data_IF_487833127846
#
_entry.id   IF_487833127846
#
_cell.length_a   1.000
_cell.length_b   1.000
_cell.length_c   1.000
_cell.angle_alpha   90.00
_cell.angle_beta   90.00
_cell.angle_gamma   90.00
#
_symmetry.space_group_name_H-M   'P 1'
#
loop_
_entity.id
_entity.type
_entity.pdbx_description
1 polymer ?
#
# COMPACT_ATOMS: atom_id res chain seq x y z
N UNK A 1 7.49 9.14 -37.03
CA UNK A 1 6.88 9.57 -36.15
C UNK A 1 7.22 8.38 -35.93
N UNK A 2 7.52 8.82 -34.78
CA UNK A 2 7.02 7.39 -33.65
C UNK A 2 6.24 7.40 -33.28
N UNK A 3 5.47 7.20 -33.60
CA UNK A 3 4.02 7.21 -33.32
C UNK A 3 3.70 6.75 -31.74
N UNK A 4 4.85 6.57 -31.18
CA UNK A 4 4.23 6.15 -29.71
C UNK A 4 4.40 6.98 -29.07
N UNK A 5 3.06 6.95 -28.21
CA UNK A 5 2.37 8.00 -27.29
C UNK A 5 3.34 8.18 -26.11
N UNK A 6 3.71 9.42 -25.16
CA UNK A 6 4.68 9.12 -24.28
C UNK A 6 4.05 8.58 -23.09
N UNK A 7 5.12 8.09 -22.29
CA UNK A 7 4.55 7.30 -21.43
C UNK A 7 3.67 8.49 -20.35
N UNK A 8 2.53 7.46 -19.92
CA UNK A 8 1.95 7.60 -19.05
C UNK A 8 2.35 8.74 -17.54
N UNK A 9 1.81 9.80 -17.63
CA UNK A 9 2.70 10.35 -16.03
C UNK A 9 2.30 9.97 -14.50
N UNK A 10 2.94 9.81 -13.79
CA UNK A 10 2.56 9.64 -12.61
C UNK A 10 2.27 10.40 -11.66
N UNK A 11 0.74 11.04 -11.08
CA UNK A 11 0.99 12.45 -10.33
C UNK A 11 1.09 11.71 -9.07
N UNK A 12 1.61 12.78 -8.51
CA UNK A 12 1.56 12.84 -7.03
C UNK A 12 1.07 13.35 -6.26
N UNK A 13 0.38 12.82 -5.16
CA UNK A 13 -0.57 13.90 -4.34
C UNK A 13 -0.19 13.76 -2.96
N UNK A 14 -0.28 14.56 -2.27
CA UNK A 14 0.18 14.68 -0.43
C UNK A 14 -1.12 14.45 -0.08
N UNK A 15 -0.92 13.27 0.47
CA UNK A 15 -2.21 12.76 1.57
C UNK A 15 -1.93 12.83 2.59
N UNK A 16 -0.76 13.97 3.18
CA UNK A 16 -0.05 13.64 4.85
C UNK A 16 0.64 13.85 5.20
N UNK A 17 0.95 13.96 6.65
CA UNK A 17 2.56 13.87 6.87
C UNK A 17 2.61 12.06 7.84
N UNK A 18 3.42 12.13 7.74
CA UNK A 18 4.14 10.36 8.22
C UNK A 18 3.35 10.27 9.37
N UNK A 19 3.62 11.26 10.08
CA UNK A 19 3.05 11.41 11.97
C UNK A 19 1.71 11.35 12.11
N UNK A 20 0.85 11.30 10.44
CA UNK A 20 -0.48 11.70 10.86
C UNK A 20 -1.15 9.96 11.32
N UNK A 21 0.26 9.12 10.83
CA UNK A 21 -0.06 7.50 10.77
C UNK A 21 0.59 7.11 12.28
N UNK A 22 0.01 6.32 12.82
CA UNK A 22 0.94 6.18 13.98
C UNK A 22 1.64 4.90 14.05
N UNK A 23 2.78 4.80 15.06
CA UNK A 23 3.52 3.25 13.76
C UNK A 23 2.90 2.47 14.54
N UNK A 24 2.77 1.58 13.57
CA UNK A 24 2.58 -0.24 13.47
C UNK A 24 1.10 0.16 12.80
N UNK A 25 0.52 1.17 12.75
CA UNK A 25 -0.66 1.80 12.17
C UNK A 25 -1.23 1.65 10.60
N UNK A 26 -1.79 2.49 10.09
CA UNK A 26 -2.59 2.48 8.63
C UNK A 26 -3.51 3.19 8.40
N UNK A 27 -3.21 3.88 7.53
CA UNK A 27 -4.95 4.65 7.26
C UNK A 27 -5.23 4.18 5.59
N UNK A 28 -6.56 4.19 5.41
CA UNK A 28 -7.24 4.16 4.47
C UNK A 28 -7.45 5.56 3.34
N UNK A 29 -6.83 5.46 2.10
CA UNK A 29 -7.16 6.61 1.47
C UNK A 29 -8.07 6.05 0.08
N UNK A 30 -9.21 6.81 0.23
CA UNK A 30 -10.55 6.86 -0.99
C UNK A 30 -9.44 6.58 -2.32
N UNK A 31 -9.54 6.36 -3.31
CA UNK A 31 -9.15 6.91 -4.92
C UNK A 31 -10.02 6.56 -6.24
N UNK A 32 -9.90 7.07 -7.25
CA UNK A 32 -10.32 6.70 -8.38
C UNK A 32 -9.90 5.08 -8.52
N UNK A 33 -8.94 4.86 -8.37
CA UNK A 33 -8.45 3.28 -8.61
C UNK A 33 -8.97 2.65 -7.47
N UNK A 34 -9.49 2.37 -6.53
CA UNK A 34 -9.83 1.82 -5.51
C UNK A 34 -9.26 2.25 -4.17
N UNK A 35 -9.39 1.45 -2.86
CA UNK A 35 -8.70 2.14 -1.53
C UNK A 35 -7.77 1.81 -1.22
N UNK A 36 -6.84 2.31 -1.08
CA UNK A 36 -5.40 2.35 -0.74
C UNK A 36 -5.13 2.30 0.55
N UNK A 37 -4.73 1.25 1.18
CA UNK A 37 -3.76 1.14 2.41
C UNK A 37 -2.38 1.90 2.47
N UNK A 38 -2.47 2.84 3.63
CA UNK A 38 -1.07 3.45 3.60
C UNK A 38 -0.47 2.98 5.33
N UNK A 39 0.62 2.16 5.06
CA UNK A 39 0.67 1.70 6.40
C UNK A 39 2.48 2.42 7.36
N UNK A 40 2.12 2.11 8.65
CA UNK A 40 3.43 2.77 9.25
C UNK A 40 3.75 1.43 9.79
N UNK A 41 5.41 1.62 9.52
CA UNK A 41 6.05 0.48 10.24
C UNK A 41 6.80 0.58 11.78
N UNK A 42 6.94 -0.13 12.61
CA UNK A 42 7.74 0.08 14.44
C UNK A 42 8.71 1.04 13.77
N UNK A 43 9.34 0.90 12.92
CA UNK A 43 10.72 1.30 12.57
C UNK A 43 10.02 3.08 11.93
N UNK A 44 9.17 3.18 11.44
CA UNK A 44 8.74 4.25 10.95
C UNK A 44 8.71 4.37 9.48
N UNK A 45 9.24 3.59 8.46
CA UNK A 45 9.01 3.26 7.57
C UNK A 45 7.22 3.27 6.91
N UNK A 46 7.15 3.43 5.24
CA UNK A 46 5.68 3.96 5.24
C UNK A 46 5.86 3.14 4.21
N UNK A 47 4.69 2.72 3.85
CA UNK A 47 4.38 1.42 2.62
C UNK A 47 2.88 1.59 2.10
N UNK A 48 2.73 1.36 0.76
CA UNK A 48 1.13 1.55 0.35
C UNK A 48 0.80 0.18 -0.36
N UNK A 49 -0.32 -0.14 -0.05
CA UNK A 49 -0.90 -1.37 -1.12
C UNK A 49 -2.43 -1.13 -1.07
N UNK A 50 -3.06 -1.77 -1.90
CA UNK A 50 -4.36 -1.91 -2.12
C UNK A 50 -4.94 -2.38 -0.86
N UNK A 51 -6.31 -1.86 -0.38
CA UNK A 51 -6.55 -2.43 0.69
C UNK A 51 -7.82 -3.30 0.21
N UNK A 52 -6.99 -4.43 0.23
CA UNK A 52 -7.86 -5.69 -0.20
C UNK A 52 -7.01 -6.84 -0.15
N UNK A 53 -7.05 -7.89 0.97
CA UNK A 53 -6.41 -8.89 0.86
C UNK A 53 -6.14 -9.74 -0.05
N UNK A 54 -5.52 -10.40 -0.96
CA UNK A 54 -5.60 -10.89 -2.45
C UNK A 54 -6.63 -12.44 -2.12
N UNK A 55 -6.35 -12.92 -0.53
CA UNK A 55 -7.72 -14.12 -0.87
C UNK A 55 -9.03 -13.70 -0.44
N UNK A 56 -9.44 -12.75 0.10
CA UNK A 56 -11.18 -12.65 0.09
C UNK A 56 -11.30 -11.40 -0.02
N UNK A 57 -10.30 -10.31 -0.48
CA UNK A 57 -10.38 -8.43 -0.34
C UNK A 57 -10.70 -8.24 0.67
N UNK A 58 -10.17 -9.01 1.80
CA UNK A 58 -10.11 -8.13 3.22
C UNK A 58 -9.78 -7.30 3.49
N UNK A 59 -10.15 -6.15 4.44
CA UNK A 59 -9.17 -5.21 4.31
C UNK A 59 -8.22 -4.92 5.18
N UNK A 60 -7.00 -4.69 4.37
CA UNK A 60 -5.78 -4.78 4.68
C UNK A 60 -5.45 -3.73 5.87
N UNK A 61 -6.01 -2.44 5.71
CA UNK A 61 -6.15 -1.58 6.70
C UNK A 61 -6.36 -1.36 7.91
N UNK A 62 -7.05 -2.69 8.54
CA UNK A 62 -7.62 -3.01 9.57
C UNK A 62 -6.91 -4.16 10.30
N UNK A 63 -5.70 -4.61 9.47
CA UNK A 63 -4.58 -5.80 10.09
C UNK A 63 -3.82 -5.45 11.15
N UNK A 64 -2.96 -6.44 11.53
CA UNK A 64 -2.13 -6.33 12.53
C UNK A 64 -0.92 -5.90 11.73
N UNK A 65 0.17 -4.84 11.90
CA UNK A 65 1.49 -4.17 10.97
C UNK A 65 2.13 -5.03 12.63
N UNK A 66 3.14 -5.68 11.67
CA UNK A 66 4.61 -6.24 12.84
C UNK A 66 5.53 -6.53 11.64
N UNK A 67 6.80 -5.88 12.44
CA UNK A 67 7.76 -5.77 10.97
C UNK A 67 7.40 -5.40 9.70
N UNK A 68 7.71 -5.68 8.65
CA UNK A 68 7.20 -5.65 7.26
C UNK A 68 6.19 -6.18 6.77
N UNK A 69 5.09 -6.39 8.22
CA UNK A 69 4.21 -7.14 7.06
C UNK A 69 2.95 -7.04 8.18
N UNK A 70 2.06 -7.45 7.42
CA UNK A 70 0.08 -6.64 7.97
C UNK A 70 -0.58 -8.05 7.81
N UNK A 71 -0.87 -8.07 8.82
CA UNK A 71 -1.87 -10.21 9.33
C UNK A 71 -3.02 -9.29 8.50
N UNK A 72 -3.91 -9.70 8.02
CA UNK A 72 -5.50 -9.84 7.43
C UNK A 72 -6.37 -10.08 8.22
N UNK A 73 -6.79 -9.36 8.78
CA UNK A 73 -8.12 -9.56 9.87
C UNK A 73 -9.10 -10.91 9.21
N UNK A 74 -9.40 -11.17 8.57
CA UNK A 74 -10.20 -12.30 8.11
C UNK A 74 -9.58 -13.66 7.99
N UNK A 75 -8.56 -14.01 7.62
CA UNK A 75 -8.22 -15.48 7.51
C UNK A 75 -6.57 -15.44 8.08
N UNK A 76 -6.24 -14.30 8.47
CA UNK A 76 -4.87 -14.55 8.99
C UNK A 76 -3.47 -14.68 8.18
N UNK A 77 -4.05 -14.06 6.99
CA UNK A 77 -3.05 -14.54 5.81
C UNK A 77 -1.76 -13.09 6.29
N UNK A 78 -0.61 -13.55 6.42
CA UNK A 78 0.85 -12.32 6.12
C UNK A 78 1.14 -11.81 5.21
N UNK A 79 0.78 -10.57 4.81
CA UNK A 79 1.46 -10.15 3.13
C UNK A 79 2.30 -9.36 3.77
N UNK A 80 3.77 -9.14 2.70
CA UNK A 80 4.84 -8.46 3.09
C UNK A 80 4.11 -6.54 2.60
N UNK A 81 4.82 -5.79 3.28
CA UNK A 81 4.14 -4.63 2.62
C UNK A 81 4.99 -3.93 1.96
N UNK A 82 5.99 -4.72 1.57
CA UNK A 82 7.00 -3.70 0.47
C UNK A 82 6.98 -4.93 -0.82
N UNK A 83 6.10 -5.76 -1.03
CA UNK A 83 5.70 -6.24 -2.49
C UNK A 83 4.73 -6.82 -2.91
N UNK A 84 3.52 -6.89 -1.59
CA UNK A 84 2.33 -7.26 -1.52
C UNK A 84 2.21 -8.55 -1.70
N UNK A 85 3.47 -9.21 -1.71
CA UNK A 85 2.86 -11.03 -1.67
C UNK A 85 2.67 -11.47 -0.09
N UNK A 86 1.57 -12.56 -0.36
CA UNK A 86 1.74 -13.57 1.10
C UNK A 86 2.82 -14.09 1.53
N UNK A 87 3.32 -14.56 2.60
CA UNK A 87 4.75 -15.24 3.41
C UNK A 87 4.26 -16.20 4.21
N UNK A 88 5.04 -17.45 4.24
CA UNK A 88 4.74 -18.37 5.13
C UNK A 88 3.56 -19.64 4.23
N UNK A 89 3.34 -19.93 4.73
CA UNK A 89 2.37 -21.10 4.01
C UNK A 89 1.38 -20.40 3.18
N UNK A 90 0.94 -19.15 3.16
CA UNK A 90 0.31 -19.04 1.75
C UNK A 90 1.17 -18.28 0.97
N UNK A 91 2.45 -18.44 0.58
CA UNK A 91 3.47 -17.72 -0.46
C UNK A 91 3.03 -18.17 -1.66
N UNK A 92 3.07 -17.26 -3.08
CA UNK A 92 2.44 -17.92 -4.32
C UNK A 92 0.99 -17.57 -4.46
N UNK A 93 0.29 -17.90 -3.45
CA UNK A 93 -1.03 -17.58 -3.53
C UNK A 93 -1.79 -16.31 -4.38
N UNK A 94 -1.03 -15.60 -4.40
CA UNK A 94 -1.67 -14.51 -5.02
C UNK A 94 -0.99 -13.25 -4.46
N UNK A 95 -1.20 -11.94 -5.04
CA UNK A 95 -0.75 -10.92 -4.56
C UNK A 95 -1.92 -9.36 -3.89
N UNK A 96 -1.79 -8.91 -3.95
CA UNK A 96 -2.20 -7.17 -3.63
C UNK A 96 -1.23 -6.59 -4.32
N UNK A 97 -1.94 -5.05 -5.23
CA UNK A 97 -1.12 -4.72 -5.77
C UNK A 97 -0.11 -3.44 -5.15
N UNK A 98 1.17 -2.94 -5.17
CA UNK A 98 1.77 -2.34 -4.33
C UNK A 98 1.49 -0.47 -5.23
N UNK A 99 1.14 0.04 -4.39
CA UNK A 99 0.78 1.80 -5.19
C UNK A 99 2.25 2.26 -4.96
N UNK A 100 2.16 3.01 -6.06
CA UNK A 100 3.98 4.22 -6.07
C UNK A 100 3.86 4.74 -4.51
N UNK A 101 4.70 5.19 -3.71
CA UNK A 101 4.29 5.88 -2.64
C UNK A 101 6.16 6.66 -2.89
N UNK A 102 5.83 7.96 -2.13
CA UNK A 102 7.25 8.56 -1.67
C UNK A 102 7.21 9.25 -0.38
N UNK A 103 8.05 9.44 0.11
CA UNK A 103 7.96 10.26 1.27
C UNK A 103 9.43 11.50 1.11
N UNK A 104 8.64 12.64 1.19
CA UNK A 104 9.42 13.83 0.72
C UNK A 104 9.41 14.79 2.02
N UNK A 105 9.95 15.31 2.95
CA UNK A 105 10.18 15.94 4.04
C UNK A 105 8.95 15.75 5.22
N UNK A 106 9.14 14.62 5.36
CA UNK A 106 7.89 13.74 6.15
C UNK A 106 6.54 13.66 6.06
N UNK A 107 6.60 14.31 4.18
CA UNK A 107 4.87 14.10 3.99
C UNK A 107 5.10 13.14 2.78
N UNK A 108 3.94 12.34 2.96
CA UNK A 108 3.44 10.98 2.20
C UNK A 108 2.72 11.59 0.86
N UNK A 109 3.48 11.33 -0.33
CA UNK A 109 2.73 11.57 -1.55
C UNK A 109 2.45 10.17 -2.63
N UNK A 110 1.22 9.94 -2.59
CA UNK A 110 1.11 8.72 -3.82
C UNK A 110 0.63 8.79 -5.02
N UNK A 111 1.60 8.10 -5.61
CA UNK A 111 1.37 8.47 -6.97
C UNK A 111 0.32 7.62 -7.99
N UNK A 112 -0.60 8.13 -8.95
CA UNK A 112 -1.33 7.43 -9.84
C UNK A 112 -1.10 8.31 -11.39
N UNK A 113 -1.61 6.85 -11.98
CA UNK A 113 -1.04 7.59 -13.62
C UNK A 113 -2.34 8.64 -14.27
N UNK A 114 -1.77 9.23 -14.33
CA UNK A 114 -2.45 10.66 -14.81
C UNK A 114 -3.15 10.59 -16.45
N UNK A 115 -3.74 10.79 -16.57
CA UNK A 115 -4.84 10.72 -18.31
C UNK A 115 -5.52 12.06 -18.17
#
# INVERSE_FOLDING_TARGET
MNAHAPPAEIIWTDIGAVTDIPRRGARRVPTPHGDIAVFRTGDGDVYALFDRCPHKNGPLSQGIVHGRTVTCPLHGWTIDLASGHPTGADAGKGCTPVAPLEVREGRIYLGFIGR
#
